data_IF_254947368359
#
_entry.id   IF_254947368359
#
_cell.length_a   1.000
_cell.length_b   1.000
_cell.length_c   1.000
_cell.angle_alpha   90.00
_cell.angle_beta   90.00
_cell.angle_gamma   90.00
#
_symmetry.space_group_name_H-M   'P 1'
#
loop_
_entity.id
_entity.type
_entity.pdbx_description
1 polymer ?
#
# COMPACT_ATOMS: atom_id res chain seq x y z
N UNK A 1 33.69 38.21 -20.20
CA UNK A 1 32.42 38.06 -19.08
C UNK A 1 32.67 36.51 -19.21
N UNK A 2 33.33 36.24 -17.96
CA UNK A 2 33.61 34.72 -17.52
C UNK A 2 32.15 33.99 -17.34
N UNK A 3 31.02 33.27 -17.50
CA UNK A 3 30.03 32.80 -17.14
C UNK A 3 30.69 31.86 -15.97
N UNK A 4 29.69 32.21 -14.86
CA UNK A 4 30.20 31.09 -13.91
C UNK A 4 29.27 29.92 -13.79
N UNK A 5 30.11 28.97 -13.43
CA UNK A 5 29.25 27.45 -13.94
C UNK A 5 28.18 26.97 -12.83
N UNK A 6 27.58 26.29 -13.07
CA UNK A 6 26.31 26.09 -12.14
C UNK A 6 27.21 25.14 -10.90
N UNK A 7 26.57 25.65 -9.80
CA UNK A 7 27.35 24.90 -8.73
C UNK A 7 26.72 23.63 -8.59
N UNK A 8 27.33 22.47 -9.01
CA UNK A 8 26.79 21.38 -8.44
C UNK A 8 25.96 20.83 -7.32
N UNK A 9 24.94 20.38 -6.58
CA UNK A 9 23.94 20.35 -5.95
C UNK A 9 24.94 19.35 -4.74
N UNK A 10 25.62 19.88 -3.54
CA UNK A 10 25.90 19.25 -2.39
C UNK A 10 25.16 18.14 -2.27
N UNK A 11 25.30 16.67 -2.32
CA UNK A 11 24.83 15.73 -2.73
C UNK A 11 24.99 15.67 -0.84
N UNK A 12 23.76 16.03 0.16
CA UNK A 12 23.65 15.53 1.50
C UNK A 12 24.38 14.41 1.99
N UNK A 13 25.38 14.28 2.70
CA UNK A 13 26.03 12.70 3.28
C UNK A 13 24.86 11.78 3.59
N UNK A 14 24.71 11.00 3.99
CA UNK A 14 22.90 9.72 4.09
C UNK A 14 23.35 10.06 5.41
N UNK A 15 22.42 9.95 6.10
CA UNK A 15 22.56 9.88 7.89
C UNK A 15 23.42 8.62 7.91
N UNK A 16 24.05 9.07 8.87
CA UNK A 16 24.95 7.80 9.99
C UNK A 16 23.83 6.90 11.23
N UNK A 17 22.94 7.83 11.01
CA UNK A 17 21.81 7.05 12.43
C UNK A 17 20.58 6.80 11.43
N UNK A 18 19.75 5.57 12.17
CA UNK A 18 18.22 5.29 12.17
C UNK A 18 17.68 5.90 12.79
N UNK A 19 16.96 7.48 11.84
CA UNK A 19 16.60 8.29 12.71
C UNK A 19 15.64 8.61 11.58
N UNK A 20 14.33 8.90 12.31
CA UNK A 20 13.20 8.94 11.07
C UNK A 20 13.31 10.62 10.67
N UNK A 21 13.29 11.20 9.51
CA UNK A 21 13.31 12.00 8.91
C UNK A 21 11.54 12.84 8.48
N UNK A 22 11.49 13.89 8.90
CA UNK A 22 10.18 14.64 8.07
C UNK A 22 10.57 14.59 6.79
N UNK A 23 9.37 14.54 5.27
CA UNK A 23 9.68 14.99 3.84
C UNK A 23 8.81 15.83 4.21
N UNK A 24 9.51 16.75 3.16
CA UNK A 24 8.25 18.23 2.59
C UNK A 24 7.30 17.45 1.95
N UNK A 25 5.86 18.25 2.08
CA UNK A 25 4.54 17.70 1.68
C UNK A 25 4.35 17.99 0.44
N UNK A 26 4.16 17.24 -0.90
CA UNK A 26 4.07 17.37 -2.17
C UNK A 26 3.12 18.59 -2.75
N UNK A 27 1.85 18.82 -1.41
CA UNK A 27 1.25 19.76 -1.93
C UNK A 27 0.67 20.46 -0.94
N UNK A 28 0.22 21.57 -0.29
CA UNK A 28 -0.05 22.24 0.37
C UNK A 28 -1.00 22.02 0.93
N UNK A 29 -2.17 21.16 0.80
CA UNK A 29 -3.23 20.68 1.32
C UNK A 29 -3.46 18.89 0.76
N UNK A 30 -3.09 17.97 1.23
CA UNK A 30 -3.66 16.91 1.25
C UNK A 30 -5.26 16.41 1.83
N UNK A 31 -6.20 15.98 1.34
CA UNK A 31 -7.32 16.04 1.73
C UNK A 31 -7.66 13.98 2.00
N UNK A 32 -6.91 13.41 1.51
CA UNK A 32 -7.09 12.20 1.38
C UNK A 32 -5.81 11.22 1.69
N UNK A 33 -5.50 9.74 2.58
CA UNK A 33 -4.37 9.09 2.67
C UNK A 33 -3.33 9.13 1.23
N UNK A 34 -2.10 9.09 1.33
CA UNK A 34 -1.18 8.55 0.07
C UNK A 34 -1.29 7.16 0.24
N UNK A 35 -1.74 6.66 -0.92
CA UNK A 35 -1.41 4.84 -0.88
C UNK A 35 -0.39 4.71 -1.82
N UNK A 36 -0.04 6.14 -2.64
CA UNK A 36 0.62 5.65 -3.95
C UNK A 36 2.22 6.28 -3.80
N UNK A 37 2.83 5.51 -3.15
CA UNK A 37 4.73 5.34 -2.99
C UNK A 37 5.16 4.67 -3.79
N UNK A 38 6.65 5.27 -4.77
CA UNK A 38 7.57 4.39 -4.87
C UNK A 38 8.65 5.22 -4.83
N UNK A 39 9.72 4.08 -4.75
CA UNK A 39 11.16 4.95 -4.98
C UNK A 39 11.69 4.25 -6.19
N UNK A 40 12.59 4.54 -7.20
CA UNK A 40 13.38 4.18 -8.36
C UNK A 40 13.59 2.83 -8.01
N UNK A 41 14.29 1.84 -8.40
CA UNK A 41 15.16 0.75 -8.19
C UNK A 41 16.66 1.19 -8.32
N UNK A 42 17.41 2.21 -8.79
CA UNK A 42 18.19 2.41 -9.41
C UNK A 42 18.95 3.75 -8.80
N UNK A 43 18.12 4.69 -8.46
CA UNK A 43 18.66 5.87 -7.39
C UNK A 43 17.41 5.90 -6.05
N UNK A 44 17.91 5.71 -5.47
CA UNK A 44 17.57 5.64 -3.82
C UNK A 44 16.68 7.29 -3.62
N UNK A 45 17.20 8.36 -4.18
CA UNK A 45 16.71 9.69 -4.37
C UNK A 45 15.63 10.31 -4.90
N UNK A 46 14.97 9.61 -6.02
CA UNK A 46 14.12 9.44 -6.97
C UNK A 46 13.01 8.79 -6.34
N UNK A 47 11.62 9.69 -5.94
CA UNK A 47 10.85 9.40 -5.04
C UNK A 47 9.48 9.74 -6.04
N UNK A 48 8.44 8.96 -6.45
CA UNK A 48 7.66 9.21 -6.58
C UNK A 48 6.27 9.14 -5.81
N UNK A 49 5.04 9.95 -5.69
CA UNK A 49 3.60 9.78 -5.30
C UNK A 49 2.83 10.38 -5.32
N UNK A 50 1.69 9.29 -5.76
CA UNK A 50 0.73 9.48 -5.98
C UNK A 50 -0.30 10.05 -5.06
N UNK A 51 -1.54 11.16 -4.62
CA UNK A 51 -3.08 12.03 -4.01
C UNK A 51 -3.98 11.29 -4.25
N UNK A 52 -4.75 11.00 -3.36
CA UNK A 52 -6.17 10.95 -3.77
C UNK A 52 -6.56 12.08 -4.34
N UNK A 53 -6.06 13.53 -4.87
CA UNK A 53 -7.00 14.37 -5.39
C UNK A 53 -6.09 14.26 -7.05
N UNK A 54 -5.79 12.86 -7.33
CA UNK A 54 -5.24 12.49 -8.53
C UNK A 54 -4.57 13.69 -9.49
N UNK A 55 -3.12 13.77 -8.35
CA UNK A 55 -1.81 14.46 -8.71
C UNK A 55 -0.50 13.17 -8.60
N UNK A 56 0.46 13.36 -9.28
CA UNK A 56 1.92 12.78 -9.32
C UNK A 56 2.27 13.86 -8.83
N UNK A 57 3.76 13.39 -8.12
CA UNK A 57 4.67 14.27 -7.84
C UNK A 57 5.48 13.20 -7.88
N UNK A 58 7.05 14.16 -8.08
CA UNK A 58 7.99 13.48 -8.38
C UNK A 58 9.15 14.74 -7.50
N UNK A 59 10.04 13.85 -6.63
CA UNK A 59 10.77 13.98 -6.14
C UNK A 59 12.47 13.83 -6.32
N UNK A 60 13.48 14.45 -6.72
CA UNK A 60 14.85 14.03 -7.20
C UNK A 60 15.40 14.39 -5.83
N UNK A 61 15.49 14.23 -5.04
CA UNK A 61 16.38 15.03 -3.69
C UNK A 61 15.98 13.53 -2.22
N UNK A 62 15.11 12.75 -2.90
CA UNK A 62 15.00 11.92 -1.53
C UNK A 62 13.51 12.39 -0.66
N UNK A 63 12.29 13.56 -1.49
CA UNK A 63 11.57 14.02 -0.49
C UNK A 63 11.83 15.30 0.03
N UNK A 64 13.14 15.92 -0.29
CA UNK A 64 13.12 17.13 0.22
C UNK A 64 12.15 18.33 -0.51
N UNK A 65 12.71 18.43 -1.70
CA UNK A 65 11.53 18.60 -2.73
C UNK A 65 10.56 17.96 -3.45
N UNK A 66 9.38 18.65 -4.13
CA UNK A 66 8.20 17.46 -4.99
C UNK A 66 8.05 18.79 -6.27
N UNK A 67 8.07 18.13 -7.39
CA UNK A 67 7.33 18.97 -8.65
C UNK A 67 6.37 17.70 -9.34
N UNK A 68 5.17 18.61 -9.54
CA UNK A 68 3.90 18.03 -9.86
C UNK A 68 4.25 17.32 -11.14
N UNK A 69 4.13 16.27 -11.70
CA UNK A 69 4.68 15.55 -13.48
C UNK A 69 3.05 15.26 -13.69
N UNK A 70 2.09 15.23 -13.27
CA UNK A 70 1.00 15.02 -13.87
C UNK A 70 0.08 15.32 -12.64
N UNK A 71 -1.33 15.10 -13.28
CA UNK A 71 -2.72 14.81 -12.82
C UNK A 71 -3.88 14.13 -13.62
N UNK A 72 -4.53 13.60 -12.51
CA UNK A 72 -5.36 12.77 -13.82
C UNK A 72 -6.54 13.20 -12.92
N UNK A 73 -7.36 14.56 -13.04
CA UNK A 73 -8.46 14.95 -12.63
C UNK A 73 -9.71 14.41 -12.51
N UNK A 74 -10.11 14.76 -10.98
CA UNK A 74 -11.34 13.53 -10.01
C UNK A 74 -11.00 12.60 -10.38
N UNK A 75 -9.82 11.64 -10.57
CA UNK A 75 -9.10 10.33 -10.17
C UNK A 75 -8.40 10.10 -9.50
N UNK A 76 -8.20 9.28 -8.03
CA UNK A 76 -7.20 9.08 -7.38
C UNK A 76 -5.98 8.15 -7.78
N UNK A 77 -4.85 8.60 -7.19
CA UNK A 77 -4.16 7.74 -7.49
C UNK A 77 -3.80 6.64 -6.95
N UNK A 78 -4.14 5.53 -6.79
CA UNK A 78 -4.10 4.33 -6.03
C UNK A 78 -3.07 3.96 -5.78
N UNK A 79 -2.01 3.58 -6.71
CA UNK A 79 -0.64 2.85 -7.01
C UNK A 79 0.56 3.21 -7.91
N UNK A 80 1.20 3.48 -7.56
CA UNK A 80 2.72 3.82 -8.18
C UNK A 80 3.83 2.86 -8.40
N UNK A 81 4.23 2.37 -9.06
CA UNK A 81 5.46 1.43 -9.80
C UNK A 81 6.60 1.52 -10.13
N UNK A 82 7.87 1.83 -10.28
CA UNK A 82 9.08 1.17 -11.10
C UNK A 82 8.81 0.03 -11.38
N UNK A 83 9.40 -0.19 -12.64
CA UNK A 83 9.60 -1.68 -13.41
C UNK A 83 11.30 -1.60 -12.81
N UNK A 84 11.48 -2.90 -11.98
CA UNK A 84 12.96 -3.28 -11.88
C UNK A 84 13.76 -3.81 -12.82
N UNK A 85 13.12 -4.04 -14.01
CA UNK A 85 14.03 -4.02 -15.06
C UNK A 85 14.16 -3.46 -16.38
N UNK A 86 13.42 -2.29 -16.20
CA UNK A 86 13.46 -1.15 -17.20
C UNK A 86 13.37 0.23 -16.75
N UNK A 87 13.96 0.51 -15.11
CA UNK A 87 14.17 1.46 -14.77
C UNK A 87 13.34 3.20 -15.16
N UNK A 88 13.61 3.10 -16.52
CA UNK A 88 12.87 4.76 -17.19
C UNK A 88 11.13 4.27 -16.99
N UNK A 89 10.53 2.47 -16.87
CA UNK A 89 9.63 2.25 -17.40
C UNK A 89 8.86 2.52 -15.63
N UNK A 90 7.78 3.53 -15.96
CA UNK A 90 7.00 3.82 -14.37
C UNK A 90 5.43 3.36 -14.60
N UNK A 91 4.64 2.77 -14.02
CA UNK A 91 2.94 2.48 -14.02
C UNK A 91 2.73 3.34 -12.72
N UNK A 92 1.69 4.20 -13.10
CA UNK A 92 0.56 4.47 -12.33
C UNK A 92 -0.63 4.08 -12.37
N UNK A 93 -1.42 3.75 -11.27
CA UNK A 93 -2.91 3.69 -11.41
C UNK A 93 -4.27 4.25 -10.98
N UNK A 94 -4.66 5.05 -11.74
CA UNK A 94 -6.08 5.86 -10.93
C UNK A 94 -6.82 5.22 -11.08
N UNK A 95 -8.01 5.51 -9.99
CA UNK A 95 -9.46 4.96 -9.55
C UNK A 95 -10.47 5.44 -10.71
N UNK A 96 -10.95 4.25 -11.61
CA UNK A 96 -12.08 4.03 -12.86
C UNK A 96 -11.35 4.77 -13.70
N UNK A 97 -10.22 5.28 -14.13
CA UNK A 97 -9.50 6.12 -14.99
C UNK A 97 -8.02 5.14 -15.66
N UNK A 98 -8.13 3.75 -15.57
CA UNK A 98 -7.05 2.91 -15.98
C UNK A 98 -5.22 2.94 -15.43
N UNK A 99 -4.63 2.74 -16.60
CA UNK A 99 -2.82 3.25 -16.46
C UNK A 99 -2.61 4.32 -17.35
N UNK A 100 -1.36 4.81 -16.30
CA UNK A 100 -0.78 5.95 -17.22
C UNK A 100 0.55 5.58 -16.46
N UNK A 101 1.34 5.12 -17.78
CA UNK A 101 2.83 5.06 -18.20
C UNK A 101 3.91 6.36 -18.46
N UNK A 102 4.65 6.16 -17.88
CA UNK A 102 6.11 7.15 -18.05
C UNK A 102 7.09 6.00 -18.16
N UNK A 103 8.39 6.32 -19.32
CA UNK A 103 9.09 6.09 -20.29
C UNK A 103 10.70 6.85 -20.00
N UNK A 104 10.40 7.83 -18.73
CA UNK A 104 11.60 8.64 -18.72
C UNK A 104 11.53 8.50 -17.35
N UNK A 105 11.32 7.69 -16.44
CA UNK A 105 11.56 8.03 -14.70
C UNK A 105 10.46 8.60 -14.03
N UNK A 106 9.10 8.66 -14.84
CA UNK A 106 7.74 9.54 -13.88
C UNK A 106 8.35 11.46 -14.84
N UNK A 107 8.61 11.76 -15.35
CA UNK A 107 8.92 12.72 -15.69
C UNK A 107 7.52 13.30 -16.77
N UNK A 108 7.31 12.60 -17.97
CA UNK A 108 6.29 12.93 -19.15
C UNK A 108 5.62 10.90 -19.09
N UNK A 109 3.68 11.27 -18.77
CA UNK A 109 2.96 10.25 -18.74
C UNK A 109 1.86 10.43 -19.90
N UNK A 110 1.67 9.05 -20.29
CA UNK A 110 0.62 8.95 -21.49
C UNK A 110 -0.81 8.22 -20.61
N UNK A 111 -2.11 8.03 -21.13
CA UNK A 111 -2.58 7.01 -20.30
C UNK A 111 -2.32 5.67 -21.51
N UNK A 112 -2.31 3.99 -20.71
CA UNK A 112 -2.00 3.56 -22.13
C UNK A 112 -3.42 2.42 -21.93
N UNK A 113 -3.88 2.38 -23.25
CA UNK A 113 -5.47 1.84 -23.14
C UNK A 113 -5.61 0.11 -22.82
N UNK A 114 -6.97 0.38 -22.54
CA UNK A 114 -7.11 -1.53 -22.14
C UNK A 114 -7.93 -1.26 -20.55
N UNK A 115 -7.71 -0.32 -19.83
CA UNK A 115 -8.23 -0.40 -18.30
C UNK A 115 -8.56 0.88 -18.40
N UNK A 116 -9.40 1.33 -19.29
CA UNK A 116 -9.68 3.00 -19.18
C UNK A 116 -11.05 3.47 -18.00
N UNK A 117 -11.25 2.26 -17.93
CA UNK A 117 -12.71 2.26 -16.61
C UNK A 117 -12.74 1.98 -15.52
N UNK A 118 -11.14 1.07 -15.52
CA UNK A 118 -11.06 -0.07 -14.52
C UNK A 118 -10.15 0.74 -13.09
N UNK A 119 -9.93 -0.15 -11.97
CA UNK A 119 -9.21 0.66 -11.16
C UNK A 119 -7.62 -0.33 -10.76
N UNK A 120 -6.71 0.10 -11.52
CA UNK A 120 -5.55 -0.66 -11.10
C UNK A 120 -5.00 -0.45 -9.75
N UNK A 121 -4.53 -1.26 -8.98
CA UNK A 121 -4.42 -1.44 -7.44
C UNK A 121 -3.27 -1.71 -7.16
N UNK A 122 -2.40 -2.81 -8.13
CA UNK A 122 -1.41 -3.08 -7.99
C UNK A 122 -0.56 -3.26 -9.38
N UNK A 123 1.00 -3.18 -9.24
CA UNK A 123 1.50 -3.76 -10.37
C UNK A 123 2.68 -4.57 -10.47
N UNK A 124 3.04 -5.08 -11.02
CA UNK A 124 3.93 -6.38 -10.98
C UNK A 124 5.11 -6.39 -12.22
N UNK A 125 6.24 -6.60 -12.51
CA UNK A 125 7.22 -6.76 -13.55
C UNK A 125 7.56 -8.62 -13.81
N UNK A 126 7.56 -8.25 -15.00
CA UNK A 126 8.70 -9.40 -15.62
C UNK A 126 9.75 -8.94 -16.65
N UNK A 127 10.91 -9.89 -17.26
CA UNK A 127 11.57 -9.09 -17.96
C UNK A 127 10.52 -8.31 -19.34
N UNK A 128 9.88 -8.92 -19.74
CA UNK A 128 9.02 -9.32 -20.88
C UNK A 128 7.64 -8.73 -20.67
N UNK A 129 6.86 -8.36 -19.58
CA UNK A 129 5.19 -8.15 -19.27
C UNK A 129 5.41 -7.39 -18.08
N UNK A 130 4.50 -6.35 -17.96
CA UNK A 130 3.78 -5.80 -17.25
C UNK A 130 2.38 -6.36 -17.14
N UNK A 131 2.14 -6.18 -15.53
CA UNK A 131 1.24 -7.28 -15.14
C UNK A 131 0.30 -5.78 -14.30
N UNK A 132 -1.23 -5.85 -14.25
CA UNK A 132 -1.72 -5.16 -13.30
C UNK A 132 -2.80 -5.71 -12.66
N UNK A 133 -3.08 -5.72 -11.32
CA UNK A 133 -4.46 -6.23 -10.48
C UNK A 133 -4.99 -4.94 -10.67
N UNK A 134 -6.18 -5.44 -10.90
CA UNK A 134 -7.30 -4.53 -10.55
C UNK A 134 -8.63 -4.72 -10.27
N UNK A 135 -9.82 -3.97 -10.16
CA UNK A 135 -11.27 -4.57 -9.73
C UNK A 135 -11.80 -5.88 -10.23
N UNK A 136 -11.32 -6.03 -11.66
CA UNK A 136 -11.78 -6.79 -12.46
C UNK A 136 -10.67 -7.43 -12.86
N UNK A 137 -9.80 -8.38 -11.84
CA UNK A 137 -8.93 -9.54 -12.27
C UNK A 137 -7.75 -8.95 -12.12
N UNK A 138 -6.90 -9.79 -13.54
CA UNK A 138 -5.17 -9.73 -13.66
C UNK A 138 -5.20 -9.26 -15.07
N UNK A 139 -4.31 -8.39 -15.81
CA UNK A 139 -4.00 -7.86 -17.13
C UNK A 139 -2.83 -7.74 -17.20
N UNK A 140 -2.33 -8.05 -18.47
CA UNK A 140 -0.91 -7.92 -18.58
C UNK A 140 -0.97 -7.14 -20.21
N UNK A 141 0.09 -6.81 -20.20
CA UNK A 141 0.54 -5.76 -21.14
C UNK A 141 1.98 -6.12 -21.64
N UNK A 142 2.24 -6.13 -23.07
CA UNK A 142 3.75 -6.02 -23.68
C UNK A 142 4.30 -4.04 -24.01
N UNK A 143 4.95 -4.38 -23.33
CA UNK A 143 5.94 -2.45 -23.44
C UNK A 143 4.56 -1.08 -23.61
N UNK A 144 4.11 -1.19 -24.57
CA UNK A 144 3.09 0.00 -24.88
C UNK A 144 1.89 -0.46 -25.16
N UNK A 145 1.70 -1.62 -25.43
CA UNK A 145 0.50 -2.22 -25.89
C UNK A 145 -0.79 -1.90 -25.06
N UNK A 146 -2.20 -2.56 -26.19
CA UNK A 146 -2.87 -2.37 -24.62
C UNK A 146 -3.13 -3.22 -23.98
N UNK A 147 -3.31 -3.20 -22.57
CA UNK A 147 -3.88 -4.06 -21.28
C UNK A 147 -4.49 -5.23 -21.74
N UNK A 148 -4.29 -6.26 -21.65
CA UNK A 148 -5.04 -7.66 -22.20
C UNK A 148 -5.65 -8.22 -21.00
N UNK A 149 -6.93 -8.80 -20.58
CA UNK A 149 -7.38 -9.75 -19.26
C UNK A 149 -6.87 -10.54 -19.54
N UNK A 150 -6.16 -11.33 -18.63
CA UNK A 150 -5.88 -12.90 -18.19
C UNK A 150 -6.39 -13.74 -17.39
N UNK A 151 -7.20 -13.57 -16.29
CA UNK A 151 -7.73 -14.00 -15.68
C UNK A 151 -8.61 -13.27 -14.48
N UNK A 152 -9.20 -14.20 -13.54
CA UNK A 152 -9.42 -13.80 -12.20
C UNK A 152 -10.69 -12.33 -12.00
N UNK A 153 -11.44 -12.69 -13.43
CA UNK A 153 -12.12 -11.52 -13.29
C UNK A 153 -12.85 -11.27 -12.32
N UNK A 154 -13.87 -12.10 -11.41
CA UNK A 154 -14.45 -12.09 -10.16
C UNK A 154 -13.48 -11.77 -9.23
N UNK A 155 -12.48 -11.28 -9.11
CA UNK A 155 -11.51 -11.07 -8.03
C UNK A 155 -11.36 -9.92 -8.00
N UNK A 156 -11.50 -8.52 -6.99
CA UNK A 156 -10.67 -7.49 -6.82
C UNK A 156 -9.12 -7.57 -6.47
N UNK A 157 -8.02 -7.83 -7.27
CA UNK A 157 -6.76 -8.21 -7.03
C UNK A 157 -6.05 -7.15 -6.39
N UNK A 158 -5.70 -7.06 -5.23
CA UNK A 158 -4.88 -5.86 -4.61
C UNK A 158 -3.45 -6.09 -4.64
N UNK A 159 -3.08 -7.62 -4.79
CA UNK A 159 -1.47 -8.23 -4.27
C UNK A 159 -1.12 -8.57 -5.95
N UNK A 160 0.36 -9.05 -6.26
CA UNK A 160 0.82 -9.32 -7.48
C UNK A 160 2.66 -9.62 -6.95
N UNK A 161 2.44 -10.60 -7.15
CA UNK A 161 4.11 -11.25 -7.31
C UNK A 161 4.46 -12.02 -8.10
N UNK A 162 6.16 -11.69 -8.87
CA UNK A 162 6.55 -12.43 -9.80
C UNK A 162 7.56 -13.38 -9.13
N UNK A 163 7.08 -14.79 -9.61
CA UNK A 163 8.12 -15.49 -8.58
C UNK A 163 9.54 -15.57 -9.44
N UNK A 164 9.73 -15.91 -10.62
CA UNK A 164 10.80 -15.82 -12.13
C UNK A 164 10.50 -14.61 -12.68
N UNK A 165 11.73 -14.76 -13.08
CA UNK A 165 11.95 -13.37 -14.56
C UNK A 165 12.19 -14.12 -15.69
N UNK A 166 11.89 -15.50 -15.52
CA UNK A 166 12.12 -16.35 -17.15
C UNK A 166 10.52 -16.21 -17.98
N UNK A 167 10.61 -16.62 -19.16
CA UNK A 167 8.90 -16.99 -19.43
C UNK A 167 9.00 -18.11 -20.12
N UNK A 168 7.77 -19.04 -19.73
CA UNK A 168 6.39 -18.23 -18.93
C UNK A 168 7.62 -17.84 -17.15
N UNK A 169 6.79 -16.85 -16.88
CA UNK A 169 7.11 -16.23 -15.41
C UNK A 169 5.78 -16.65 -14.58
N UNK A 170 6.35 -17.59 -13.23
CA UNK A 170 5.62 -18.04 -12.22
C UNK A 170 4.86 -16.70 -11.63
N UNK A 171 3.47 -16.70 -11.60
CA UNK A 171 3.08 -15.64 -10.75
C UNK A 171 2.18 -16.21 -9.69
N UNK A 172 2.33 -15.47 -8.36
CA UNK A 172 1.21 -15.31 -7.27
C UNK A 172 0.10 -13.98 -7.36
N UNK A 173 -1.05 -14.29 -7.57
CA UNK A 173 -2.17 -13.18 -6.99
C UNK A 173 -2.88 -13.21 -6.12
N UNK A 174 -3.18 -12.00 -5.22
CA UNK A 174 -3.91 -12.54 -4.31
C UNK A 174 -4.78 -10.86 -4.32
N UNK A 175 -6.21 -10.89 -3.66
CA UNK A 175 -6.97 -9.78 -3.73
C UNK A 175 -7.80 -9.99 -2.33
N UNK A 176 -8.87 -9.11 -2.83
CA UNK A 176 -10.69 -9.89 -1.94
C UNK A 176 -11.68 -10.76 -2.72
N UNK A 177 -12.04 -11.18 -2.30
CA UNK A 177 -13.49 -12.12 -2.06
C UNK A 177 -14.43 -11.66 -1.57
N UNK A 178 -15.48 -11.61 -2.17
CA UNK A 178 -16.95 -10.98 -1.99
C UNK A 178 -17.56 -12.20 -0.77
N UNK A 179 -17.10 -13.11 -0.87
CA UNK A 179 -17.31 -14.41 -0.41
C UNK A 179 -17.03 -14.37 1.06
N UNK A 180 -17.61 -14.37 2.28
CA UNK A 180 -16.85 -14.52 3.42
C UNK A 180 -17.23 -16.16 3.85
N UNK A 181 -15.76 -16.61 4.50
CA UNK A 181 -15.40 -18.16 5.01
C UNK A 181 -14.64 -18.49 4.11
N UNK A 182 -14.82 -18.13 2.45
CA UNK A 182 -13.67 -18.83 2.00
C UNK A 182 -12.11 -18.43 2.39
N UNK A 183 -11.07 -19.46 1.76
CA UNK A 183 -9.91 -19.35 2.08
C UNK A 183 -9.15 -18.38 1.34
N UNK A 184 -7.84 -17.62 1.66
CA UNK A 184 -7.55 -16.29 1.70
C UNK A 184 -7.39 -16.46 0.35
N UNK A 185 -7.88 -15.51 -0.79
CA UNK A 185 -8.06 -15.49 -2.28
C UNK A 185 -6.67 -15.23 -2.53
N UNK A 186 -5.61 -16.52 -2.46
CA UNK A 186 -4.49 -16.76 -3.12
C UNK A 186 -4.86 -17.79 -4.61
N UNK A 187 -4.07 -16.77 -5.57
CA UNK A 187 -4.17 -18.04 -6.98
C UNK A 187 -2.52 -17.40 -7.55
N UNK A 188 -2.38 -19.12 -8.10
CA UNK A 188 -0.97 -18.89 -8.93
C UNK A 188 -1.33 -19.47 -10.97
N UNK A 189 0.22 -18.72 -11.20
CA UNK A 189 -0.26 -19.04 -12.52
C UNK A 189 1.34 -19.51 -12.90
N UNK A 190 1.15 -20.98 -13.35
CA UNK A 190 2.72 -21.01 -13.97
C UNK A 190 3.30 -20.38 -15.25
N UNK A 191 2.23 -19.90 -16.24
CA UNK A 191 2.15 -20.09 -17.43
C UNK A 191 2.20 -18.22 -17.91
N UNK A 192 2.58 -17.20 -16.81
CA UNK A 192 2.82 -15.75 -16.94
C UNK A 192 1.30 -15.20 -16.89
N UNK A 193 0.18 -15.96 -16.55
CA UNK A 193 -0.92 -15.66 -16.80
C UNK A 193 -1.77 -15.76 -17.18
N UNK A 194 -1.80 -16.88 -18.29
CA UNK A 194 -2.75 -17.57 -18.78
C UNK A 194 -3.66 -18.25 -18.23
N UNK A 195 -3.16 -19.52 -17.51
CA UNK A 195 -4.03 -19.63 -16.70
C UNK A 195 -3.96 -19.78 -15.06
N UNK A 196 -4.88 -20.03 -14.16
CA UNK A 196 -4.68 -19.47 -12.96
C UNK A 196 -5.28 -20.79 -11.88
N UNK A 197 -4.68 -21.11 -11.10
CA UNK A 197 -4.99 -22.13 -10.08
C UNK A 197 -5.15 -21.30 -8.98
N UNK A 198 -6.61 -22.01 -7.84
CA UNK A 198 -6.11 -21.51 -6.17
C UNK A 198 -4.93 -22.20 -5.31
N UNK A 199 -4.54 -21.28 -4.57
CA UNK A 199 -3.29 -21.99 -3.81
C UNK A 199 -3.96 -22.52 -2.68
N UNK A 200 -4.54 -23.92 -2.88
CA UNK A 200 -4.82 -24.89 -1.30
C UNK A 200 -4.36 -24.41 0.05
N UNK A 201 -4.92 -24.92 0.77
CA UNK A 201 -4.26 -25.33 1.93
C UNK A 201 -4.21 -23.85 3.13
N UNK A 202 -4.67 -22.89 2.45
CA UNK A 202 -4.59 -21.32 3.00
C UNK A 202 -5.68 -21.26 4.63
N UNK A 203 -5.15 -20.68 5.44
CA UNK A 203 -5.96 -20.03 6.56
C UNK A 203 -6.99 -19.71 6.23
N UNK A 204 -8.50 -20.30 6.42
CA UNK A 204 -9.65 -19.89 6.66
C UNK A 204 -9.76 -18.71 7.47
N UNK A 205 -8.41 -18.00 7.77
CA UNK A 205 -9.02 -17.06 9.22
C UNK A 205 -9.23 -15.60 8.63
N UNK A 206 -9.04 -15.03 7.21
CA UNK A 206 -9.00 -14.33 6.14
C UNK A 206 -9.50 -14.16 5.05
N UNK A 207 -10.31 -12.64 4.70
CA UNK A 207 -10.91 -12.26 3.36
C UNK A 207 -10.03 -11.66 2.71
N UNK A 208 -8.33 -11.37 2.76
CA UNK A 208 -8.00 -10.01 2.00
C UNK A 208 -6.75 -10.65 1.67
N UNK A 209 -6.07 -10.57 0.99
CA UNK A 209 -4.79 -10.46 0.19
C UNK A 209 -3.80 -9.00 0.18
N UNK A 210 -4.01 -8.05 0.72
CA UNK A 210 -3.53 -6.64 0.60
C UNK A 210 -2.07 -6.57 -0.06
N UNK A 211 -1.31 -7.54 0.31
CA UNK A 211 0.31 -7.34 -0.64
C UNK A 211 0.84 -8.73 -0.34
N UNK A 212 1.70 -8.46 -1.20
CA UNK A 212 2.63 -9.32 -1.94
C UNK A 212 3.81 -9.32 -2.19
N UNK A 213 5.21 -9.97 -1.47
CA UNK A 213 6.48 -9.54 -1.92
C UNK A 213 7.02 -10.84 -2.12
N UNK A 214 8.18 -10.63 -3.12
CA UNK A 214 9.07 -12.02 -3.28
C UNK A 214 10.58 -11.19 -3.22
N UNK A 215 11.13 -11.87 -2.29
CA UNK A 215 12.12 -11.80 -1.47
C UNK A 215 13.80 -12.39 -2.36
N UNK A 216 14.52 -12.48 -2.07
CA UNK A 216 15.84 -12.99 -2.48
C UNK A 216 15.89 -14.51 -3.17
N UNK A 217 16.37 -15.08 -4.02
CA UNK A 217 16.70 -16.51 -4.53
C UNK A 217 17.60 -17.20 -3.24
N UNK A 218 17.66 -18.29 -2.97
CA UNK A 218 18.70 -19.20 -1.92
C UNK A 218 17.97 -20.41 -2.42
N UNK A 219 19.10 -21.00 -3.48
CA UNK A 219 19.25 -22.52 -3.61
C UNK A 219 18.07 -22.63 -4.79
N UNK A 220 17.83 -22.11 -5.57
CA UNK A 220 16.50 -22.29 -6.39
C UNK A 220 14.90 -21.77 -5.92
N UNK A 221 15.11 -21.59 -4.27
CA UNK A 221 14.04 -21.34 -3.44
C UNK A 221 13.55 -19.94 -3.12
N UNK A 222 12.48 -19.14 -3.59
CA UNK A 222 12.25 -17.93 -3.21
C UNK A 222 11.27 -17.97 -2.36
N UNK A 223 11.91 -16.78 -0.96
CA UNK A 223 10.74 -16.33 -0.02
C UNK A 223 10.07 -15.71 -0.43
N UNK A 224 8.46 -16.08 -0.15
CA UNK A 224 7.51 -14.84 -0.16
C UNK A 224 6.87 -14.36 1.06
N UNK A 225 6.53 -13.33 0.69
CA UNK A 225 5.19 -12.63 1.83
C UNK A 225 4.06 -12.10 1.51
N UNK A 226 2.99 -12.58 2.59
CA UNK A 226 1.91 -11.99 2.15
C UNK A 226 1.37 -11.61 3.23
N UNK A 227 0.60 -10.25 3.02
CA UNK A 227 -0.02 -8.87 4.16
C UNK A 227 -2.02 -9.65 3.92
N UNK A 228 -1.82 -9.64 5.31
CA UNK A 228 -3.43 -9.67 5.03
C UNK A 228 -4.08 -9.50 5.82
N UNK A 229 -5.62 -9.09 5.88
CA UNK A 229 -6.46 -8.60 6.96
C UNK A 229 -6.19 -9.26 8.15
N UNK A 230 -5.66 -10.26 8.49
CA UNK A 230 -5.72 -11.28 9.50
C UNK A 230 -4.38 -11.30 10.16
N UNK A 231 -3.27 -10.73 9.30
CA UNK A 231 -1.87 -11.30 10.20
C UNK A 231 -0.87 -11.43 8.66
N UNK A 232 0.60 -11.46 8.98
CA UNK A 232 1.47 -11.81 8.13
C UNK A 232 1.75 -12.93 8.20
N UNK A 233 1.83 -13.85 7.03
CA UNK A 233 2.23 -14.77 6.31
C UNK A 233 4.38 -15.10 5.70
N UNK A 234 4.50 -16.35 5.93
CA UNK A 234 5.66 -16.39 4.58
C UNK A 234 5.63 -18.16 4.65
N UNK A 235 5.89 -17.62 2.75
CA UNK A 235 6.85 -18.94 2.63
C UNK A 235 8.19 -19.22 1.77
N UNK A 236 8.45 -19.99 2.51
CA UNK A 236 10.26 -20.74 2.00
C UNK A 236 10.02 -21.56 1.14
N UNK A 237 8.70 -21.74 0.29
CA UNK A 237 9.34 -23.18 -1.07
C UNK A 237 8.42 -22.20 -2.09
N UNK A 238 8.49 -21.24 -2.46
CA UNK A 238 7.96 -20.39 -4.25
C UNK A 238 6.35 -20.59 -3.72
N UNK A 239 5.86 -20.07 -2.31
CA UNK A 239 4.55 -20.29 -2.35
C UNK A 239 3.70 -21.31 -2.32
N UNK A 240 4.08 -22.63 -2.29
CA UNK A 240 3.21 -24.02 -1.99
C UNK A 240 2.58 -23.99 -0.97
N UNK A 241 3.83 -23.64 0.29
CA UNK A 241 3.21 -23.83 1.20
C UNK A 241 3.54 -22.55 2.29
N UNK A 242 2.15 -21.80 3.31
CA UNK A 242 2.62 -20.75 3.76
C UNK A 242 2.29 -21.10 5.56
N UNK A 243 3.21 -20.37 6.38
CA UNK A 243 3.35 -20.61 7.63
C UNK A 243 2.59 -18.61 8.11
N UNK A 244 1.77 -18.96 9.10
CA UNK A 244 1.16 -17.69 9.39
C UNK A 244 -0.08 -18.08 10.11
N UNK A 245 -0.75 -16.68 10.74
CA UNK A 245 -0.31 -15.45 11.15
C UNK A 245 1.26 -15.43 11.84
N UNK A 246 1.70 -15.23 11.44
CA UNK A 246 3.48 -14.54 12.01
C UNK A 246 3.20 -14.02 13.68
N UNK A 247 4.04 -14.43 14.70
CA UNK A 247 3.48 -13.63 15.76
C UNK A 247 5.10 -13.09 16.13
N UNK A 248 6.21 -13.91 15.15
CA UNK A 248 8.00 -13.07 15.20
C UNK A 248 8.12 -13.63 17.07
N UNK A 249 8.08 -15.02 17.47
CA UNK A 249 8.24 -14.82 19.11
C UNK A 249 7.20 -14.27 19.88
N UNK A 250 6.07 -13.27 19.63
CA UNK A 250 5.38 -13.14 20.31
C UNK A 250 5.89 -11.08 20.10
N UNK A 251 6.41 -11.01 19.43
CA UNK A 251 7.12 -9.56 19.08
C UNK A 251 6.40 -8.80 18.10
N UNK A 252 5.39 -9.65 17.15
CA UNK A 252 4.34 -8.54 15.90
C UNK A 252 3.15 -8.72 16.55
N UNK A 253 2.32 -7.86 16.97
CA UNK A 253 1.72 -7.74 16.99
C UNK A 253 0.30 -8.55 15.94
N UNK A 254 -1.00 -8.77 16.45
CA UNK A 254 -1.78 -9.47 15.55
C UNK A 254 -2.69 -8.26 15.07
N UNK A 255 -2.60 -7.65 14.02
CA UNK A 255 -3.33 -6.61 13.14
C UNK A 255 -3.17 -7.13 11.74
N UNK A 256 -3.76 -6.31 10.83
CA UNK A 256 -3.64 -6.33 9.38
C UNK A 256 -2.26 -6.00 9.01
N UNK A 257 -1.78 -6.30 7.76
CA UNK A 257 -1.01 -5.92 7.05
C UNK A 257 -1.15 -5.65 5.46
N UNK A 258 -1.00 -4.67 5.56
CA UNK A 258 -1.43 -3.57 4.06
C UNK A 258 -0.11 -3.22 3.25
N UNK A 259 1.30 -3.53 3.35
CA UNK A 259 2.12 -3.07 2.66
C UNK A 259 3.24 -4.38 3.46
N UNK A 260 4.22 -5.01 2.32
CA UNK A 260 5.27 -6.06 2.81
C UNK A 260 6.43 -5.77 1.65
N UNK A 261 8.10 -5.71 2.03
CA UNK A 261 8.56 -5.45 1.33
C UNK A 261 10.16 -6.22 1.52
N UNK A 262 10.84 -6.84 1.01
CA UNK A 262 12.04 -7.15 1.09
C UNK A 262 13.41 -6.07 0.71
N UNK A 263 14.15 -6.50 1.83
CA UNK A 263 15.60 -6.11 1.19
C UNK A 263 16.11 -6.45 0.08
N UNK A 264 17.17 -5.82 -0.36
CA UNK A 264 16.80 -6.30 -1.96
C UNK A 264 17.72 -7.86 -1.74
N UNK A 265 17.88 -8.86 -2.74
CA UNK A 265 18.65 -9.58 -2.83
C UNK A 265 18.55 -10.58 -1.14
N UNK A 266 17.79 -10.21 -0.26
CA UNK A 266 17.89 -10.78 0.82
C UNK A 266 16.49 -11.41 0.67
N UNK A 267 16.49 -13.00 1.89
CA UNK A 267 15.38 -13.74 1.84
C UNK A 267 15.01 -13.69 3.15
N UNK A 268 15.79 -13.15 4.12
CA UNK A 268 15.42 -13.35 5.52
C UNK A 268 15.38 -12.18 6.23
N UNK A 269 15.27 -10.97 5.12
CA UNK A 269 15.18 -9.33 6.03
C UNK A 269 14.60 -8.38 4.88
N UNK A 270 13.21 -8.74 6.03
CA UNK A 270 11.76 -7.53 5.23
C UNK A 270 11.14 -6.86 6.43
N UNK A 271 10.47 -6.30 6.03
CA UNK A 271 9.42 -5.35 6.34
C UNK A 271 7.97 -5.57 6.16
N UNK A 272 7.49 -5.05 7.19
CA UNK A 272 5.76 -5.31 7.34
C UNK A 272 5.01 -3.90 7.79
N UNK A 273 4.31 -3.09 7.09
CA UNK A 273 3.37 -2.53 7.30
C UNK A 273 2.01 -2.58 7.44
N UNK A 274 1.03 -1.66 8.41
CA UNK A 274 0.46 -2.00 9.14
C UNK A 274 -0.20 -0.45 9.58
N UNK A 275 -1.78 0.15 8.63
CA UNK A 275 -2.62 0.93 9.01
C UNK A 275 -3.17 1.10 10.23
N UNK A 276 -3.15 0.10 11.13
CA UNK A 276 -4.02 -0.73 12.28
C UNK A 276 -5.15 -0.55 12.02
N UNK A 277 -5.89 -0.54 10.91
CA UNK A 277 -7.47 -0.60 9.73
C UNK A 277 -8.37 0.28 10.53
N UNK A 278 -7.68 1.26 11.03
CA UNK A 278 -8.28 2.23 12.14
C UNK A 278 -8.66 2.42 13.41
N UNK A 279 -7.46 1.79 14.27
CA UNK A 279 -7.66 1.17 15.41
C UNK A 279 -6.11 1.92 15.93
N UNK A 280 -4.93 3.02 15.91
CA UNK A 280 -4.09 3.26 16.97
C UNK A 280 -2.82 1.82 16.46
N UNK A 281 -3.25 1.00 16.12
CA UNK A 281 -2.41 -0.37 15.80
C UNK A 281 -1.66 -0.41 15.27
N UNK A 282 -1.35 0.34 14.34
CA UNK A 282 -0.41 0.41 12.85
C UNK A 282 0.96 0.38 14.05
N UNK A 283 1.84 0.14 12.35
CA UNK A 283 3.34 0.50 12.74
C UNK A 283 4.21 -0.19 11.19
N UNK A 284 5.51 -0.09 11.31
CA UNK A 284 6.43 -0.99 10.71
C UNK A 284 7.40 -1.60 11.62
N UNK A 285 7.14 -2.49 11.41
CA UNK A 285 8.15 -3.55 11.85
C UNK A 285 9.49 -4.74 10.60
N UNK A 286 10.27 -4.78 11.41
CA UNK A 286 11.48 -5.54 10.36
C UNK A 286 11.73 -6.74 11.02
N UNK A 287 12.04 -7.49 10.20
CA UNK A 287 12.91 -8.84 10.65
C UNK A 287 14.15 -8.67 10.13
N UNK A 288 15.15 -10.05 10.58
CA UNK A 288 16.57 -9.84 9.85
C UNK A 288 16.82 -11.79 10.08
N UNK A 289 15.90 -12.05 10.59
CA UNK A 289 15.75 -13.68 10.88
C UNK A 289 14.54 -14.75 9.99
N UNK A 290 14.17 -13.96 9.08
CA UNK A 290 13.27 -14.64 8.22
C UNK A 290 11.60 -14.86 8.99
N UNK A 291 11.43 -13.84 9.92
CA UNK A 291 10.01 -13.94 10.76
C UNK A 291 9.99 -14.60 12.06
N UNK A 292 11.19 -15.13 12.27
CA UNK A 292 11.22 -15.88 13.75
C UNK A 292 10.95 -14.55 14.90
N UNK A 293 11.67 -13.14 14.91
CA UNK A 293 11.33 -11.92 15.90
C UNK A 293 11.57 -10.81 14.73
N UNK A 294 10.73 -9.60 15.14
CA UNK A 294 10.32 -8.21 14.46
C UNK A 294 10.53 -7.57 15.60
N UNK A 295 11.16 -6.66 15.01
CA UNK A 295 11.67 -5.31 15.48
C UNK A 295 10.49 -4.25 15.36
N UNK A 296 10.12 -3.03 15.92
CA UNK A 296 9.52 -1.95 15.69
C UNK A 296 10.48 -0.79 14.99
N UNK A 297 10.07 -0.44 13.92
CA UNK A 297 10.99 0.78 13.44
C UNK A 297 10.43 1.99 14.78
N UNK A 298 9.48 2.23 15.29
CA UNK A 298 8.77 3.14 15.90
C UNK A 298 8.56 4.33 14.64
N UNK A 299 7.75 4.32 14.12
CA UNK A 299 6.97 5.56 13.06
C UNK A 299 6.65 6.52 13.93
N UNK A 300 7.17 7.74 14.06
CA UNK A 300 6.38 8.78 14.72
C UNK A 300 4.94 9.41 14.19
N UNK A 301 4.44 8.82 13.66
CA UNK A 301 2.88 8.37 13.38
C UNK A 301 2.63 7.21 12.64
N UNK A 302 1.99 6.00 13.64
CA UNK A 302 1.80 4.76 13.25
C UNK A 302 0.57 4.53 12.25
N UNK A 303 0.16 4.91 11.69
CA UNK A 303 -0.97 4.57 10.91
C UNK A 303 -0.38 4.46 9.53
N UNK A 304 0.89 3.39 8.78
CA UNK A 304 1.08 3.63 7.99
C UNK A 304 0.63 3.25 6.45
N UNK A 305 -0.34 4.31 5.79
CA UNK A 305 -0.61 3.97 4.45
C UNK A 305 0.11 3.52 3.40
N UNK A 306 1.48 3.98 2.98
CA UNK A 306 2.32 3.03 1.77
C UNK A 306 3.29 3.48 2.17
N UNK A 307 4.25 2.11 1.54
CA UNK A 307 5.82 2.14 2.00
C UNK A 307 6.61 1.90 0.86
N UNK A 308 7.82 2.38 0.97
CA UNK A 308 8.46 2.35 -0.83
C UNK A 308 9.77 1.73 -0.01
N UNK A 309 10.60 0.86 -0.44
CA UNK A 309 12.32 0.40 -0.01
C UNK A 309 13.03 0.43 -0.70
N UNK A 310 14.54 1.67 -0.77
CA UNK A 310 15.27 1.78 -1.55
C UNK A 310 16.10 0.30 -2.01
N UNK A 311 16.55 0.35 -3.15
CA UNK A 311 17.23 -0.77 -3.59
C UNK A 311 18.56 -0.93 -2.92
N UNK A 312 19.02 -0.37 -1.65
CA UNK A 312 20.38 -0.45 -1.21
C UNK A 312 20.52 -1.60 -0.82
N UNK A 313 22.16 -1.83 0.33
CA UNK A 313 22.45 -2.85 1.06
C UNK A 313 21.66 -2.48 2.90
N UNK A 314 21.95 -1.13 2.50
CA UNK A 314 21.32 -0.04 4.19
C UNK A 314 20.04 0.83 3.11
N UNK A 315 18.70 0.01 3.28
CA UNK A 315 18.04 0.76 2.42
C UNK A 315 17.41 2.36 3.35
N UNK A 316 16.71 3.04 2.28
CA UNK A 316 16.36 3.77 2.73
C UNK A 316 14.35 3.58 3.00
N UNK A 317 13.84 3.64 4.21
CA UNK A 317 12.08 3.83 3.92
C UNK A 317 11.21 4.93 3.23
N UNK A 318 10.48 5.18 2.86
CA UNK A 318 10.11 6.29 2.39
C UNK A 318 8.82 5.69 2.73
N UNK A 319 7.91 6.81 4.00
CA UNK A 319 6.98 6.15 4.62
C UNK A 319 5.68 6.96 4.12
N UNK A 320 4.39 6.92 3.70
CA UNK A 320 3.03 7.88 3.90
C UNK A 320 1.74 7.29 5.31
N UNK A 321 1.75 8.04 6.26
CA UNK A 321 0.98 8.13 7.25
C UNK A 321 -0.02 9.10 7.52
N UNK A 322 -1.09 8.28 7.99
CA UNK A 322 -2.37 9.20 8.59
C UNK A 322 -2.52 8.90 9.37
N UNK A 323 -3.15 10.01 10.18
CA UNK A 323 -3.25 10.01 11.76
C UNK A 323 -4.94 11.00 11.38
N UNK A 324 -5.39 9.63 12.21
CA UNK A 324 -7.23 9.39 11.95
C UNK A 324 -7.85 10.95 12.91
N UNK A 325 -7.39 11.10 13.59
CA UNK A 325 -7.47 11.84 14.94
C UNK A 325 -7.61 13.60 14.15
N UNK A 326 -6.97 13.85 14.08
CA UNK A 326 -7.23 15.18 12.64
C UNK A 326 -6.86 15.13 11.44
N UNK A 327 -7.03 13.66 10.79
CA UNK A 327 -6.82 13.56 9.04
C UNK A 327 -6.00 14.43 8.95
N UNK A 328 -4.42 14.16 9.55
CA UNK A 328 -3.27 14.58 8.88
C UNK A 328 -1.93 13.69 8.17
N UNK A 329 -1.96 14.21 7.48
CA UNK A 329 -1.16 12.62 6.55
C UNK A 329 0.60 13.42 6.52
N UNK A 330 0.90 12.45 6.55
CA UNK A 330 2.59 12.89 6.91
C UNK A 330 3.26 11.83 5.59
N UNK A 331 4.47 12.70 4.91
CA UNK A 331 5.52 11.59 4.32
C UNK A 331 7.09 11.55 5.44
N UNK A 332 7.67 10.69 5.58
CA UNK A 332 8.82 10.23 6.63
C UNK A 332 9.59 9.36 5.56
N UNK A 333 11.13 9.96 5.68
CA UNK A 333 12.09 8.61 5.11
C UNK A 333 12.78 7.98 6.55
N UNK A 334 13.62 6.63 6.84
CA UNK A 334 13.92 6.54 7.92
C UNK A 334 15.12 5.43 6.89
N UNK A 335 16.53 5.85 7.12
CA UNK A 335 17.58 5.04 6.88
C UNK A 335 17.91 4.25 7.65
N UNK A 336 17.90 2.35 7.48
CA UNK A 336 18.00 1.35 7.98
C UNK A 336 19.63 1.13 8.20
N UNK A 337 20.65 1.63 9.18
CA UNK A 337 21.37 1.19 9.51
C UNK A 337 21.63 -0.27 9.77
N UNK A 338 20.47 -0.47 10.66
CA UNK A 338 20.55 -1.56 11.83
C UNK A 338 20.97 -1.52 13.01
N UNK A 339 20.89 -0.55 13.41
CA UNK A 339 20.89 0.55 14.33
C UNK A 339 19.37 0.97 15.38
N UNK A 340 19.42 1.05 16.35
CA UNK A 340 18.01 1.26 17.15
C UNK A 340 17.04 2.44 16.44
N UNK A 341 15.81 2.58 16.36
CA UNK A 341 15.26 3.63 15.73
C UNK A 341 15.28 4.79 16.44
N UNK A 342 15.58 5.85 16.34
CA UNK A 342 15.48 7.21 16.96
C UNK A 342 14.28 8.39 16.58
N UNK A 343 13.36 8.60 17.48
CA UNK A 343 12.44 10.07 17.19
C UNK A 343 12.95 10.84 15.92
N UNK A 344 12.24 11.75 15.10
CA UNK A 344 12.71 12.61 14.37
C UNK A 344 13.26 13.54 15.28
N UNK A 345 14.40 14.41 15.06
CA UNK A 345 14.88 15.62 15.59
C UNK A 345 13.49 17.09 15.59
N UNK A 346 13.42 17.56 17.14
CA UNK A 346 11.83 18.00 17.14
C UNK A 346 10.61 17.78 17.10
N UNK A 347 10.35 16.23 16.86
CA UNK A 347 9.49 15.89 17.16
C UNK A 347 8.20 15.57 16.39
N UNK A 348 7.20 15.18 16.15
CA UNK A 348 6.55 15.38 14.79
C UNK A 348 5.79 16.39 14.52
N UNK A 349 6.39 16.87 13.18
CA UNK A 349 6.01 17.93 12.30
C UNK A 349 4.09 18.32 12.57
N UNK A 350 3.70 19.68 12.18
CA UNK A 350 2.78 19.95 12.03
C UNK A 350 2.19 19.36 10.96
N UNK A 351 0.98 18.88 10.82
CA UNK A 351 0.67 18.26 9.31
C UNK A 351 0.75 19.54 8.28
N UNK A 352 0.93 19.06 6.90
CA UNK A 352 1.11 19.89 5.48
C UNK A 352 -0.45 20.46 5.63
N UNK A 353 -0.34 21.86 5.75
CA UNK A 353 -1.35 22.45 4.86
C UNK A 353 -2.52 23.13 6.19
N UNK A 354 -1.94 22.58 7.61
CA UNK A 354 -3.07 23.56 8.49
C UNK A 354 -2.29 24.80 8.77
N UNK A 355 -2.83 25.65 8.25
CA UNK A 355 -2.93 26.96 9.04
C UNK A 355 -2.24 27.19 10.11
N UNK A 356 -1.17 28.01 11.07
CA UNK A 356 -1.27 27.82 12.38
C UNK A 356 -3.00 28.61 13.11
N UNK A 357 -3.73 27.39 13.53
CA UNK A 357 -4.82 27.90 14.42
C UNK A 357 -4.99 29.58 15.16
N UNK A 358 -5.18 30.36 14.49
CA UNK A 358 -5.03 31.44 15.54
C UNK A 358 -5.45 31.55 17.09
N UNK A 359 -4.74 31.94 17.65
CA UNK A 359 -5.55 31.93 19.30
C UNK A 359 -7.11 32.81 19.19
N UNK A 360 -7.82 31.76 18.98
CA UNK A 360 -9.36 32.10 18.91
C UNK A 360 -9.66 31.02 20.06
N UNK A 361 -10.18 31.47 20.68
CA UNK A 361 -11.59 30.77 21.93
C UNK A 361 -11.85 29.25 21.39
N UNK A 362 -11.83 28.63 22.98
CA UNK A 362 -12.04 26.78 22.19
C UNK A 362 -13.40 27.47 22.48
N UNK A 363 -13.99 27.14 21.38
CA UNK A 363 -15.21 26.84 20.97
C UNK A 363 -15.93 25.79 21.38
N UNK A 364 -16.53 25.33 21.90
CA UNK A 364 -17.64 24.13 22.51
C UNK A 364 -17.82 23.16 21.21
N UNK A 365 -17.75 22.13 21.69
CA UNK A 365 -17.62 20.96 20.85
C UNK A 365 -19.13 21.15 20.61
N UNK A 366 -19.99 21.64 19.27
CA UNK A 366 -21.25 21.39 19.07
C UNK A 366 -21.85 20.35 19.12
N UNK A 367 -22.84 19.77 19.84
CA UNK A 367 -23.24 18.06 19.42
C UNK A 367 -24.33 18.23 18.41
N UNK A 368 -24.11 18.85 17.48
CA UNK A 368 -24.85 19.07 16.28
C UNK A 368 -23.94 18.24 15.04
N UNK A 369 -23.18 17.47 15.25
CA UNK A 369 -22.58 16.25 14.26
C UNK A 369 -23.78 15.32 13.72
N UNK A 370 -24.80 15.34 14.30
CA UNK A 370 -25.84 14.00 13.64
C UNK A 370 -26.82 15.00 12.91
N UNK A 371 -26.94 16.04 12.84
CA UNK A 371 -27.81 16.80 11.83
C UNK A 371 -27.38 16.87 10.49
N UNK A 372 -26.23 16.73 10.42
CA UNK A 372 -24.83 16.84 9.18
C UNK A 372 -24.65 16.31 8.35
N UNK A 373 -24.48 14.49 9.48
CA UNK A 373 -24.52 13.27 8.72
C UNK A 373 -25.91 12.84 7.59
N UNK A 374 -27.22 13.55 7.80
CA UNK A 374 -28.53 13.93 7.41
C UNK A 374 -28.58 14.46 6.76
N UNK A 375 -27.52 15.23 6.08
CA UNK A 375 -27.58 16.50 5.09
C UNK A 375 -26.49 16.05 3.84
N UNK A 376 -25.59 15.27 3.83
CA UNK A 376 -24.95 14.78 3.36
C UNK A 376 -25.37 13.79 2.04
N UNK A 377 -23.97 13.68 0.92
CA UNK A 377 -24.81 12.23 -0.23
C UNK A 377 -25.04 10.92 0.26
N UNK A 378 -24.52 10.40 1.79
CA UNK A 378 -24.73 9.44 2.40
C UNK A 378 -26.21 9.14 3.02
N UNK A 379 -26.88 10.09 3.17
CA UNK A 379 -27.85 10.14 4.28
C UNK A 379 -28.87 9.06 3.39
N UNK A 380 -29.22 8.91 2.36
CA UNK A 380 -30.23 7.25 1.61
C UNK A 380 -29.49 6.46 2.11
N UNK A 381 -28.28 5.91 2.09
CA UNK A 381 -27.71 5.12 2.94
C UNK A 381 -27.84 4.45 4.57
N UNK A 382 -27.68 5.92 4.99
CA UNK A 382 -28.00 5.95 6.52
C UNK A 382 -29.47 5.75 7.07
N UNK A 383 -30.24 6.23 6.27
CA UNK A 383 -31.87 6.04 6.33
C UNK A 383 -32.25 4.86 6.28
N UNK A 384 -32.00 3.93 5.22
CA UNK A 384 -32.04 2.60 4.79
C UNK A 384 -31.49 1.64 5.80
N UNK A 385 -30.14 2.02 6.31
CA UNK A 385 -29.71 1.21 7.15
C UNK A 385 -30.13 1.56 8.85
N UNK A 386 -30.70 1.95 8.75
CA UNK A 386 -31.49 2.71 10.32
C UNK A 386 -32.75 1.62 10.03
N UNK A 387 -33.20 1.74 8.80
CA UNK A 387 -34.46 0.90 8.68
C UNK A 387 -34.35 -0.48 9.08
N UNK A 388 -33.36 -0.85 8.17
CA UNK A 388 -33.33 -2.37 8.32
C UNK A 388 -32.83 -2.84 9.75
N UNK A 389 -32.06 -1.79 10.32
CA UNK A 389 -31.98 -2.35 11.93
C UNK A 389 -33.21 -1.99 12.58
N UNK A 390 -34.18 -1.10 12.51
CA UNK A 390 -34.98 -1.13 12.98
C UNK A 390 -36.12 -2.47 12.63
N UNK A 391 -36.24 -2.79 11.70
CA UNK A 391 -37.04 -3.93 11.48
C UNK A 391 -36.32 -5.39 12.23
N UNK A 392 -34.78 -5.53 12.15
CA UNK A 392 -34.27 -6.38 12.61
C UNK A 392 -34.28 -6.97 14.04
N UNK A 393 -34.24 -5.52 14.94
CA UNK A 393 -34.76 -5.67 15.71
C UNK A 393 -36.71 -6.16 16.43
N UNK A 394 -36.98 -5.17 15.63
CA UNK A 394 -38.73 -5.56 15.68
C UNK A 394 -38.77 -6.92 15.79
N UNK A 395 -38.00 -7.37 14.45
CA UNK A 395 -38.77 -9.36 14.29
C UNK A 395 -37.83 -9.97 15.02
N UNK A 396 -36.99 -9.75 15.63
CA UNK A 396 -36.07 -10.28 16.89
C UNK A 396 -36.50 -10.42 18.22
N UNK A 397 -37.39 -8.82 18.57
CA UNK A 397 -37.75 -8.47 19.64
C UNK A 397 -39.43 -9.72 19.33
N UNK A 398 -40.37 -9.41 18.29
CA UNK A 398 -41.44 -10.43 18.04
C UNK A 398 -40.91 -11.90 18.11
N UNK A 399 -40.11 -12.28 17.66
CA UNK A 399 -39.47 -13.88 18.13
C UNK A 399 -39.19 -14.20 19.15
N UNK A 400 -38.34 -13.72 20.56
CA UNK A 400 -38.74 -13.54 21.83
C UNK A 400 -39.56 -13.89 22.24
N UNK A 401 -40.21 -13.03 22.26
CA UNK A 401 -41.69 -12.75 22.66
C UNK A 401 -42.45 -14.02 22.28
N UNK A 402 -42.41 -14.40 21.59
CA UNK A 402 -43.34 -15.80 21.11
C UNK A 402 -42.63 -16.89 21.61
N UNK A 403 -41.17 -16.83 21.05
CA UNK A 403 -40.76 -18.50 21.93
C UNK A 403 -40.99 -18.38 23.31
N UNK A 404 -41.10 -17.40 24.55
CA UNK A 404 -41.66 -17.60 25.73
C UNK A 404 -42.99 -18.19 26.40
N UNK A 405 -44.01 -17.98 25.16
CA UNK A 405 -45.26 -18.47 25.24
C UNK A 405 -45.40 -20.03 25.29
N UNK A 406 -44.47 -20.73 24.43
CA UNK A 406 -44.22 -22.02 24.57
C UNK A 406 -44.07 -22.80 25.93
N UNK A 407 -43.49 -22.46 26.63
CA UNK A 407 -43.29 -23.05 28.34
C UNK A 407 -43.88 -22.56 29.18
N UNK A 408 -44.87 -22.61 28.60
CA UNK A 408 -46.20 -23.04 30.31
C UNK A 408 -46.90 -24.32 29.87
#
# INVERSE_FOLDING_TARGET
MLAAAPALPVLAAAPTDSTWMPLASPAGRLDSPIFALAVSPTDAHLVLVGTGEGSLYRSTDGGGSWKQVHRVAGHAILTVAFDAYQPGLVLAGARAAGVWRSSDAGVTWAQQPGLDKLTPRTFGFTRSLALAGSDKGVFVAHGSDAWVPTGLSQLSVAALAALTSTDPSKLLAGGDSADAGVALPLFQSPDGGSTWTEVQGQSRAGSMVSSLAAGGLQRDVRTLLMGTNTGLYVSMDNGRNWNGPLSGGGTLPATDFNQVAFVRDRFDRFYAASDGGGSDRGGLWYTADGGSHFTSLQPPVPDITALAVSNDAQPTLYVASFRPGDHAIFLWSYHDTGAAPKPPPGGVPAPAGRAPAGTGSQAAVSDDWFPQLLRGPEAPYLVIGLGAFAILLFTFVTYVRRGGRRRT
#
